data_IF_660194293915
#
_entry.id   IF_660194293915
#
_cell.length_a   1.000
_cell.length_b   1.000
_cell.length_c   1.000
_cell.angle_alpha   90.00
_cell.angle_beta   90.00
_cell.angle_gamma   90.00
#
_symmetry.space_group_name_H-M   'P 1'
#
loop_
_entity.id
_entity.type
_entity.pdbx_description
1 polymer ?
#
# COMPACT_ATOMS: atom_id res chain seq x y z
N UNK A 1 4.46 59.15 44.25
CA UNK A 1 5.01 57.78 44.41
C UNK A 1 4.14 56.71 44.15
N UNK A 2 2.72 56.29 43.67
CA UNK A 2 2.14 55.37 43.48
C UNK A 2 2.23 55.23 42.18
N UNK A 3 2.42 56.16 41.21
CA UNK A 3 2.68 55.55 40.09
C UNK A 3 4.12 54.76 39.58
N UNK A 4 5.23 54.96 40.21
CA UNK A 4 6.34 54.38 40.22
C UNK A 4 6.51 53.34 40.72
N UNK A 5 5.72 53.08 41.55
CA UNK A 5 5.39 51.78 42.65
C UNK A 5 4.43 50.76 41.46
N UNK A 6 3.51 50.88 41.02
CA UNK A 6 2.63 50.71 39.97
C UNK A 6 3.24 49.89 38.64
N UNK A 7 4.10 50.90 38.32
CA UNK A 7 5.30 50.18 36.83
C UNK A 7 5.92 49.35 37.35
N UNK A 8 6.52 49.73 38.57
CA UNK A 8 7.45 48.42 39.09
C UNK A 8 6.99 47.14 39.26
N UNK A 9 5.99 46.92 40.16
CA UNK A 9 5.11 45.99 40.01
C UNK A 9 4.75 45.26 38.80
N UNK A 10 3.89 45.86 37.85
CA UNK A 10 3.57 45.55 36.59
C UNK A 10 4.85 44.61 35.92
N UNK A 11 6.01 45.52 35.75
CA UNK A 11 7.26 44.72 35.30
C UNK A 11 7.70 43.72 36.20
N UNK A 12 7.32 43.06 37.32
CA UNK A 12 8.02 42.02 38.06
C UNK A 12 6.64 41.27 38.03
N UNK A 13 5.74 41.51 37.85
CA UNK A 13 4.31 40.24 37.35
C UNK A 13 4.98 40.44 35.76
N UNK A 14 4.95 40.73 34.76
CA UNK A 14 5.20 40.58 33.62
C UNK A 14 6.53 39.46 33.82
N UNK A 15 7.72 40.18 33.94
CA UNK A 15 8.77 39.16 34.43
C UNK A 15 8.69 37.37 35.18
N UNK A 16 7.35 37.82 36.33
CA UNK A 16 7.11 36.71 36.83
C UNK A 16 6.36 35.87 35.81
N UNK A 17 5.16 36.16 34.81
CA UNK A 17 4.70 35.67 33.95
C UNK A 17 5.55 35.05 33.06
N UNK A 18 6.51 35.42 32.15
CA UNK A 18 7.43 35.31 31.59
C UNK A 18 8.17 34.12 32.11
N UNK A 19 8.68 34.04 33.26
CA UNK A 19 9.23 33.11 34.19
C UNK A 19 8.51 31.67 34.19
N UNK A 20 7.27 31.69 34.51
CA UNK A 20 5.85 30.94 34.95
C UNK A 20 6.25 30.06 33.04
N UNK A 21 5.74 30.52 32.30
CA UNK A 21 5.72 30.25 30.95
C UNK A 21 7.07 29.83 30.43
N UNK A 22 8.18 29.98 30.78
CA UNK A 22 9.17 29.99 30.45
C UNK A 22 9.95 28.67 31.16
N UNK A 23 9.40 28.31 31.99
CA UNK A 23 10.06 27.67 33.11
C UNK A 23 8.33 26.06 32.99
N UNK A 24 7.47 26.43 32.34
CA UNK A 24 6.45 25.45 31.59
C UNK A 24 6.58 25.11 30.41
N UNK A 25 7.03 25.91 29.38
CA UNK A 25 7.80 25.31 27.95
C UNK A 25 8.90 24.69 27.77
N UNK A 26 10.08 24.96 28.94
CA UNK A 26 10.86 24.30 29.07
C UNK A 26 11.02 23.13 30.01
N UNK A 27 10.00 22.74 31.16
CA UNK A 27 9.70 21.62 31.69
C UNK A 27 8.95 20.58 30.12
N UNK A 28 8.28 21.16 29.54
CA UNK A 28 7.17 20.43 28.34
C UNK A 28 8.04 19.80 27.20
N UNK A 29 8.83 20.76 26.70
CA UNK A 29 9.94 20.77 25.89
C UNK A 29 10.81 19.18 26.01
N UNK A 30 11.48 19.17 27.23
CA UNK A 30 12.21 18.31 27.38
C UNK A 30 11.73 17.28 28.00
N UNK A 31 10.25 17.02 28.22
CA UNK A 31 9.28 15.65 28.46
C UNK A 31 9.04 15.14 26.83
N UNK A 32 8.77 16.10 26.29
CA UNK A 32 8.26 15.96 24.74
C UNK A 32 9.75 14.94 24.04
N UNK A 33 10.63 15.18 23.91
CA UNK A 33 12.11 15.11 23.25
C UNK A 33 12.78 13.55 23.76
N UNK A 34 12.52 13.39 25.30
CA UNK A 34 12.67 12.28 26.12
C UNK A 34 11.68 11.29 25.41
N UNK A 35 10.26 11.53 25.41
CA UNK A 35 8.83 10.83 24.72
C UNK A 35 9.13 9.96 23.59
N UNK A 36 9.87 11.22 22.92
CA UNK A 36 10.58 11.42 21.24
C UNK A 36 11.72 9.87 20.98
N UNK A 37 12.49 9.98 22.11
CA UNK A 37 13.51 9.17 22.29
C UNK A 37 12.89 7.94 22.74
N UNK A 38 12.66 7.75 23.35
CA UNK A 38 11.04 6.41 23.84
C UNK A 38 10.74 5.83 22.61
N UNK A 39 10.02 6.53 21.69
CA UNK A 39 9.72 6.12 20.68
C UNK A 39 10.10 5.95 19.59
N UNK A 40 11.52 6.57 19.54
CA UNK A 40 12.64 5.82 18.29
C UNK A 40 12.93 4.43 18.84
N UNK A 41 13.47 4.64 19.76
CA UNK A 41 14.37 3.24 20.60
C UNK A 41 13.22 2.07 20.43
N UNK A 42 11.71 2.43 20.76
CA UNK A 42 10.64 0.97 20.50
C UNK A 42 10.51 0.84 19.04
N UNK A 43 10.51 2.30 18.08
CA UNK A 43 10.53 1.74 16.76
C UNK A 43 11.49 1.04 16.36
N UNK A 44 12.60 1.18 16.43
CA UNK A 44 13.95 0.65 16.27
C UNK A 44 13.96 -1.34 16.24
N UNK A 45 13.73 -1.15 17.45
CA UNK A 45 13.07 -2.57 18.07
C UNK A 45 11.84 -3.19 17.80
N UNK A 46 10.92 -3.13 17.69
CA UNK A 46 10.34 -3.46 17.14
C UNK A 46 10.15 -3.75 15.59
N UNK A 47 10.95 -2.94 14.90
CA UNK A 47 11.23 -3.21 13.17
C UNK A 47 12.22 -3.98 13.22
N UNK A 48 13.29 -4.39 13.88
CA UNK A 48 14.11 -5.33 14.07
C UNK A 48 13.71 -6.82 14.16
N UNK A 49 12.57 -6.80 15.43
CA UNK A 49 11.44 -7.63 15.48
C UNK A 49 11.01 -8.20 14.19
N UNK A 50 10.50 -7.35 13.65
CA UNK A 50 9.45 -7.34 12.40
C UNK A 50 10.07 -7.83 11.24
N UNK A 51 11.50 -7.32 10.55
CA UNK A 51 12.82 -8.11 9.89
C UNK A 51 12.68 -9.03 9.93
N UNK A 52 13.20 -9.31 11.44
CA UNK A 52 13.77 -10.85 11.65
C UNK A 52 12.69 -11.64 11.43
N UNK A 53 11.40 -11.64 12.16
CA UNK A 53 9.76 -12.43 11.59
C UNK A 53 10.22 -12.59 10.55
N UNK A 54 10.21 -11.38 9.12
CA UNK A 54 9.79 -11.75 7.59
C UNK A 54 10.82 -13.14 6.86
N UNK A 55 11.88 -13.44 8.17
CA UNK A 55 12.71 -14.14 7.70
C UNK A 55 12.92 -15.30 8.07
N UNK A 56 12.09 -15.61 8.26
CA UNK A 56 11.41 -17.19 9.52
C UNK A 56 9.71 -17.60 9.25
N UNK A 57 10.15 -18.92 8.81
CA UNK A 57 8.63 -19.46 8.63
C UNK A 57 7.80 -19.85 10.35
N UNK A 58 6.86 -19.24 10.40
CA UNK A 58 5.69 -19.09 11.22
C UNK A 58 4.23 -19.32 10.92
N UNK A 59 4.72 -21.02 11.93
CA UNK A 59 3.44 -21.57 11.13
C UNK A 59 2.41 -21.54 12.78
N UNK A 60 2.62 -21.29 13.97
CA UNK A 60 1.85 -20.79 14.46
C UNK A 60 1.27 -19.52 15.00
N UNK A 61 -0.19 -19.73 14.93
CA UNK A 61 -1.32 -18.44 14.56
C UNK A 61 -1.35 -17.50 15.16
N UNK A 62 -0.92 -17.56 16.42
CA UNK A 62 -1.08 -16.67 17.57
C UNK A 62 0.29 -15.72 17.47
N UNK A 63 1.32 -16.26 17.29
CA UNK A 63 2.66 -15.65 16.36
C UNK A 63 2.63 -14.72 15.10
N UNK A 64 1.64 -15.01 14.75
CA UNK A 64 1.42 -14.44 13.50
C UNK A 64 0.10 -13.45 14.09
N UNK A 65 -0.67 -13.42 14.75
CA UNK A 65 -1.40 -12.81 15.25
C UNK A 65 -0.41 -11.46 15.87
N UNK A 66 0.38 -11.96 16.91
CA UNK A 66 1.52 -10.57 17.76
C UNK A 66 2.29 -10.34 16.16
N UNK A 67 2.98 -11.09 15.64
CA UNK A 67 3.81 -10.31 14.35
C UNK A 67 2.73 -8.86 13.31
N UNK A 68 1.31 -9.33 13.46
CA UNK A 68 0.21 -8.48 12.77
C UNK A 68 0.04 -7.24 14.01
N UNK A 69 0.16 -7.39 14.92
CA UNK A 69 -0.42 -6.81 15.93
C UNK A 69 1.27 -5.37 15.93
N UNK A 70 2.32 -5.94 15.77
CA UNK A 70 4.08 -5.27 15.90
C UNK A 70 3.68 -4.29 14.98
N UNK A 71 3.33 -4.69 13.58
CA UNK A 71 3.73 -4.28 12.36
C UNK A 71 2.37 -2.81 12.32
N UNK A 72 1.16 -2.92 13.14
CA UNK A 72 0.07 -2.06 13.13
C UNK A 72 0.92 -0.96 13.74
N UNK A 73 1.36 -1.65 15.06
CA UNK A 73 1.98 -0.70 16.13
C UNK A 73 2.96 0.32 15.30
N UNK A 74 4.02 -0.39 14.94
CA UNK A 74 5.09 0.30 14.41
C UNK A 74 4.90 1.44 13.47
N UNK A 75 3.74 0.91 12.09
CA UNK A 75 3.26 1.86 11.07
C UNK A 75 2.61 3.48 12.01
N UNK A 76 1.65 2.81 12.63
CA UNK A 76 0.79 4.22 13.59
C UNK A 76 2.73 4.86 14.44
N UNK A 77 3.11 4.06 15.09
CA UNK A 77 4.32 4.71 15.32
C UNK A 77 5.26 5.73 14.72
N UNK A 78 5.78 5.06 13.39
CA UNK A 78 6.05 5.98 12.17
C UNK A 78 5.14 7.15 11.94
N UNK A 79 4.19 7.09 11.61
CA UNK A 79 2.85 7.99 11.27
C UNK A 79 2.88 9.17 12.16
N UNK A 80 2.84 8.99 14.04
CA UNK A 80 3.29 10.19 14.97
C UNK A 80 4.60 10.66 15.07
N UNK A 81 5.89 10.16 14.57
CA UNK A 81 7.23 10.74 15.04
C UNK A 81 7.04 11.62 13.27
N UNK A 82 6.64 11.30 12.12
CA UNK A 82 6.32 12.19 11.30
C UNK A 82 5.51 13.47 11.50
N UNK A 83 4.41 13.32 12.22
CA UNK A 83 3.98 14.58 12.50
C UNK A 83 4.50 15.69 13.18
N UNK A 84 5.19 14.92 14.25
CA UNK A 84 6.09 15.61 15.43
C UNK A 84 7.17 16.23 14.71
N UNK A 85 7.35 15.81 13.72
CA UNK A 85 8.95 16.80 12.83
C UNK A 85 8.13 17.97 11.81
N UNK A 86 6.89 17.73 11.48
CA UNK A 86 6.36 18.90 10.98
C UNK A 86 6.36 19.82 11.52
N UNK A 87 5.51 19.76 12.95
CA UNK A 87 5.14 20.61 13.84
C UNK A 87 6.21 21.52 14.29
N UNK A 88 7.55 20.97 14.22
CA UNK A 88 8.92 21.40 14.60
C UNK A 88 9.13 22.66 13.76
N UNK A 89 9.20 22.19 13.14
CA UNK A 89 9.55 22.81 11.48
C UNK A 89 8.37 24.09 11.57
N UNK A 90 6.77 24.00 11.45
CA UNK A 90 6.32 24.77 11.34
C UNK A 90 6.37 26.18 12.58
N UNK A 91 6.39 25.69 13.84
CA UNK A 91 7.15 26.60 14.98
C UNK A 91 8.22 27.44 14.72
N UNK A 92 9.47 26.55 13.99
CA UNK A 92 10.94 27.31 13.82
C UNK A 92 10.55 28.42 13.00
N UNK A 93 9.52 28.34 11.76
CA UNK A 93 9.21 28.82 10.48
C UNK A 93 8.66 30.50 11.00
N UNK A 94 8.25 30.41 12.49
CA UNK A 94 7.13 31.50 12.50
C UNK A 94 8.07 32.88 13.33
N UNK A 95 9.66 32.52 13.02
CA UNK A 95 10.21 33.59 14.21
C UNK A 95 10.95 34.48 13.28
N UNK A 96 11.01 34.26 11.55
CA UNK A 96 12.54 34.42 11.12
C UNK A 96 11.75 34.80 9.39
N UNK A 97 10.82 35.48 8.81
CA UNK A 97 10.57 35.74 7.54
C UNK A 97 9.96 37.30 7.00
N UNK A 98 10.80 38.32 7.44
CA UNK A 98 10.51 39.34 6.55
C UNK A 98 10.57 39.18 4.97
N UNK A 99 9.50 39.38 3.88
CA UNK A 99 9.23 39.74 2.54
C UNK A 99 10.04 38.65 1.51
N UNK A 100 9.20 37.47 1.05
CA UNK A 100 9.32 37.75 -0.80
C UNK A 100 7.41 37.03 -0.77
N UNK A 101 7.11 37.90 -2.04
CA UNK A 101 5.30 38.16 -2.29
C UNK A 101 5.13 37.14 -3.12
N UNK A 102 5.41 35.79 -3.09
CA UNK A 102 5.52 34.72 -4.49
C UNK A 102 4.23 33.91 -3.68
N UNK A 103 4.35 33.58 -2.50
CA UNK A 103 3.41 31.82 -1.85
C UNK A 103 1.91 32.82 -1.15
N UNK A 104 1.23 33.38 -1.98
CA UNK A 104 -0.19 33.56 -1.30
C UNK A 104 -1.28 32.55 -1.63
N UNK A 105 -1.09 31.06 -2.05
CA UNK A 105 -1.68 30.03 -2.20
C UNK A 105 -1.52 28.89 -1.26
N UNK A 106 0.13 29.13 -0.65
CA UNK A 106 0.27 27.77 0.33
C UNK A 106 -0.29 28.33 2.07
N UNK A 107 0.27 29.39 2.28
CA UNK A 107 -0.45 29.77 3.76
C UNK A 107 -1.24 29.90 4.38
N UNK A 108 -2.14 30.05 3.06
CA UNK A 108 -3.76 29.79 3.84
C UNK A 108 -4.01 28.31 3.91
N UNK A 109 -3.32 27.52 3.40
CA UNK A 109 -3.94 26.02 4.38
C UNK A 109 -3.10 25.10 5.28
N UNK A 110 -1.88 25.88 5.30
CA UNK A 110 -1.16 25.44 6.37
C UNK A 110 -1.56 26.29 7.63
N UNK A 111 -2.23 27.75 7.66
CA UNK A 111 -2.36 29.03 8.89
C UNK A 111 -3.23 28.56 9.73
N UNK A 112 -4.55 27.48 9.07
CA UNK A 112 -5.59 27.44 9.88
C UNK A 112 -5.39 26.03 11.01
N UNK A 113 -4.66 25.57 11.31
CA UNK A 113 -4.44 24.67 11.78
C UNK A 113 -3.66 24.79 13.24
N UNK A 114 -3.12 26.00 13.88
CA UNK A 114 -1.81 26.21 14.48
C UNK A 114 -2.55 26.04 16.63
N UNK A 115 -3.91 26.59 16.60
CA UNK A 115 -4.22 26.82 18.19
C UNK A 115 -4.75 25.64 19.04
N UNK A 116 -5.60 24.44 18.27
CA UNK A 116 -5.84 23.63 18.41
C UNK A 116 -5.37 22.11 18.51
N UNK A 117 -4.36 22.28 17.50
CA UNK A 117 -3.71 20.97 17.20
C UNK A 117 -2.29 20.10 18.22
N UNK A 118 -1.67 21.43 18.82
CA UNK A 118 -0.84 20.79 19.95
C UNK A 118 -0.79 20.25 21.04
N UNK A 119 -2.55 20.38 21.21
CA UNK A 119 -2.54 19.08 22.33
C UNK A 119 -3.52 17.54 21.99
N UNK A 120 -4.05 17.69 20.92
CA UNK A 120 -3.90 16.28 20.08
C UNK A 120 -2.98 15.71 19.64
N UNK A 121 -2.20 16.10 19.26
CA UNK A 121 -0.50 15.73 18.55
C UNK A 121 0.16 15.20 19.91
N UNK A 122 0.04 15.85 21.27
CA UNK A 122 0.54 15.18 22.20
C UNK A 122 -0.17 14.18 22.29
N UNK A 123 -1.42 14.41 22.44
CA UNK A 123 -2.13 13.29 23.24
C UNK A 123 -2.27 11.46 21.93
N UNK A 124 -2.05 11.96 20.31
CA UNK A 124 -1.73 10.88 19.56
C UNK A 124 -0.38 10.45 20.00
N UNK A 125 0.87 11.24 20.49
CA UNK A 125 2.22 10.85 20.78
C UNK A 125 1.92 9.86 21.93
N UNK A 126 1.38 10.06 22.64
CA UNK A 126 1.82 9.69 24.31
C UNK A 126 0.53 7.95 24.02
N UNK A 127 -0.30 8.38 22.83
CA UNK A 127 -1.17 7.14 22.62
C UNK A 127 -0.24 5.69 21.87
N UNK A 128 0.26 6.77 20.76
CA UNK A 128 1.30 5.40 20.00
C UNK A 128 2.33 5.01 20.72
N UNK A 129 2.67 5.61 22.24
CA UNK A 129 4.26 5.37 23.03
C UNK A 129 3.55 4.12 23.50
N UNK A 130 2.26 4.22 24.41
CA UNK A 130 1.99 3.41 25.00
C UNK A 130 1.61 2.03 23.75
N UNK A 131 0.60 2.20 23.23
CA UNK A 131 0.98 1.31 22.49
C UNK A 131 1.75 0.35 21.69
N UNK A 132 3.11 0.87 21.77
CA UNK A 132 3.92 -0.16 21.81
C UNK A 132 4.71 -0.33 22.55
N UNK A 133 4.38 0.37 23.71
CA UNK A 133 4.85 -0.48 25.02
C UNK A 133 3.99 -1.65 25.49
N UNK A 134 2.56 -1.65 25.12
CA UNK A 134 1.60 -2.80 25.45
C UNK A 134 2.05 -4.05 24.54
N UNK A 135 2.48 -3.57 23.35
CA UNK A 135 2.81 -4.44 22.18
C UNK A 135 4.33 -5.07 22.59
N UNK A 136 5.62 -4.62 22.72
CA UNK A 136 6.82 -4.90 22.81
C UNK A 136 6.90 -5.47 24.89
N UNK A 137 6.31 -5.16 25.68
CA UNK A 137 6.37 -5.71 26.88
C UNK A 137 6.26 -7.14 26.54
N UNK A 138 5.41 -7.86 25.97
CA UNK A 138 4.74 -9.31 25.76
C UNK A 138 6.00 -9.47 24.64
N UNK A 139 6.95 -9.35 24.13
CA UNK A 139 7.44 -10.09 22.98
C UNK A 139 8.45 -10.75 23.38
N UNK A 140 9.15 -10.88 24.77
CA UNK A 140 10.52 -11.80 24.75
C UNK A 140 9.81 -13.18 24.95
N UNK A 141 8.51 -13.49 24.78
CA UNK A 141 8.35 -14.94 24.65
C UNK A 141 8.39 -15.31 23.01
N UNK A 142 8.01 -14.20 22.53
CA UNK A 142 7.64 -13.66 20.93
C UNK A 142 9.41 -14.17 20.07
N UNK A 143 10.11 -13.63 20.90
CA UNK A 143 11.35 -13.81 20.43
C UNK A 143 11.94 -15.10 20.49
N UNK A 144 11.39 -15.79 21.68
CA UNK A 144 12.29 -17.12 22.20
C UNK A 144 11.72 -17.62 20.58
N UNK A 145 10.47 -17.98 20.63
CA UNK A 145 10.09 -18.61 19.99
C UNK A 145 10.29 -18.50 18.40
N UNK A 146 10.23 -17.21 18.08
CA UNK A 146 10.44 -16.81 16.81
C UNK A 146 12.28 -17.42 16.48
N UNK A 147 12.89 -17.60 17.79
CA UNK A 147 14.65 -18.14 17.33
C UNK A 147 14.21 -19.66 17.13
N UNK A 148 13.07 -20.33 17.40
CA UNK A 148 13.11 -22.29 17.16
C UNK A 148 12.76 -21.73 16.12
N UNK A 149 11.76 -21.02 15.14
CA UNK A 149 11.42 -21.06 13.65
C UNK A 149 12.24 -21.10 12.24
N UNK A 150 12.21 -22.13 11.68
CA UNK A 150 13.50 -22.14 10.55
C UNK A 150 13.73 -20.92 9.80
N UNK A 151 14.45 -20.93 9.10
CA UNK A 151 14.88 -19.69 8.51
C UNK A 151 14.46 -19.66 7.06
N UNK A 152 14.12 -18.73 6.25
CA UNK A 152 13.41 -18.89 4.73
C UNK A 152 15.35 -18.43 4.37
N UNK A 153 15.03 -19.87 3.32
CA UNK A 153 16.41 -19.34 2.17
C UNK A 153 16.05 -18.11 1.61
N UNK A 154 16.92 -17.17 1.69
CA UNK A 154 16.97 -16.04 1.02
C UNK A 154 17.75 -15.94 -0.18
N UNK A 155 17.18 -15.52 -1.44
CA UNK A 155 17.93 -15.38 -2.64
C UNK A 155 18.85 -13.70 -2.65
N UNK A 156 19.89 -13.34 -2.91
CA UNK A 156 20.47 -12.18 -2.29
C UNK A 156 20.35 -10.87 -2.46
N UNK A 157 19.26 -10.37 -4.00
CA UNK A 157 18.84 -10.12 -4.46
C UNK A 157 16.92 -9.35 -4.36
N UNK A 158 16.48 -10.01 -3.04
CA UNK A 158 15.29 -10.45 -2.64
C UNK A 158 14.63 -9.03 -1.81
N UNK A 159 15.42 -8.19 -1.14
CA UNK A 159 15.40 -7.19 0.15
C UNK A 159 15.51 -5.63 0.16
N UNK A 160 16.27 -5.74 -0.43
CA UNK A 160 16.52 -3.99 -0.19
C UNK A 160 17.33 -3.18 -1.54
N UNK A 161 17.83 -3.53 -2.48
CA UNK A 161 18.08 -2.85 -3.69
C UNK A 161 16.97 -2.34 -4.51
N UNK A 162 15.73 -3.32 -4.49
CA UNK A 162 15.03 -2.10 -4.71
C UNK A 162 13.52 -2.34 -4.06
N UNK A 163 13.20 -1.35 -3.41
CA UNK A 163 11.72 -0.90 -2.97
C UNK A 163 11.03 -1.36 -3.82
N UNK A 164 10.75 -1.68 -4.93
CA UNK A 164 9.54 -1.94 -6.10
C UNK A 164 10.06 -3.64 -6.10
N UNK A 165 10.73 -4.23 -5.53
CA UNK A 165 10.59 -5.86 -5.41
C UNK A 165 10.00 -6.38 -4.73
N UNK A 166 9.21 -6.19 -3.38
CA UNK A 166 8.50 -6.63 -2.01
C UNK A 166 7.16 -6.45 -1.76
N UNK A 167 6.77 -7.80 -1.40
CA UNK A 167 5.34 -7.62 -1.16
C UNK A 167 5.11 -6.85 0.41
N UNK A 168 4.68 -5.63 0.52
CA UNK A 168 4.64 -5.29 1.63
C UNK A 168 2.95 -5.19 2.70
N UNK A 169 3.45 -5.32 4.13
CA UNK A 169 2.18 -5.75 4.92
C UNK A 169 1.52 -7.33 5.00
N UNK A 170 2.00 -7.89 4.07
CA UNK A 170 1.53 -9.62 3.81
C UNK A 170 1.60 -10.48 4.45
N UNK A 171 2.65 -10.43 5.54
CA UNK A 171 3.99 -11.27 6.50
C UNK A 171 2.51 -11.97 6.92
N UNK A 172 1.59 -11.97 7.57
CA UNK A 172 0.55 -12.77 8.04
C UNK A 172 -0.07 -13.88 7.17
N UNK A 173 -0.93 -13.11 6.02
CA UNK A 173 -1.40 -13.91 4.90
C UNK A 173 -0.48 -15.05 4.43
N UNK A 174 0.90 -14.32 3.88
CA UNK A 174 2.00 -14.75 2.88
C UNK A 174 2.43 -16.18 4.12
N UNK A 175 2.82 -16.26 5.55
CA UNK A 175 2.49 -17.31 6.25
C UNK A 175 1.56 -18.30 6.63
N UNK A 176 0.11 -18.16 6.30
CA UNK A 176 -0.80 -18.69 6.37
C UNK A 176 -1.03 -19.46 4.71
N UNK A 177 -0.38 -18.95 3.80
CA UNK A 177 -0.31 -19.35 2.85
C UNK A 177 0.71 -20.77 2.50
N UNK A 178 1.80 -20.20 3.13
CA UNK A 178 2.72 -21.19 3.13
C UNK A 178 2.70 -22.65 4.05
N UNK A 179 1.92 -22.21 5.32
CA UNK A 179 1.51 -22.98 6.19
C UNK A 179 0.58 -24.05 4.94
N UNK A 180 -0.36 -23.42 4.61
CA UNK A 180 -1.28 -24.33 3.89
C UNK A 180 -0.67 -25.47 2.82
N UNK A 181 0.12 -25.04 1.90
CA UNK A 181 1.33 -25.32 1.38
C UNK A 181 1.97 -26.01 1.37
N UNK A 182 2.79 -26.33 2.65
CA UNK A 182 4.09 -26.97 3.18
C UNK A 182 2.99 -28.22 4.49
N UNK A 183 1.94 -27.64 4.87
CA UNK A 183 1.69 -28.87 5.60
C UNK A 183 1.27 -30.16 4.63
N UNK A 184 1.67 -31.12 5.05
CA UNK A 184 1.24 -32.73 5.01
C UNK A 184 -0.24 -32.64 5.38
N UNK A 185 -1.29 -32.77 4.69
CA UNK A 185 -2.81 -33.11 5.04
C UNK A 185 -3.13 -33.97 6.13
N UNK A 186 -3.82 -33.17 7.02
CA UNK A 186 -4.23 -34.52 8.42
C UNK A 186 -5.61 -35.14 7.94
N UNK A 187 -5.91 -35.02 6.79
CA UNK A 187 -7.39 -35.25 6.15
C UNK A 187 -7.65 -36.60 5.72
N UNK A 188 -6.08 -37.51 5.42
CA UNK A 188 -5.74 -38.69 4.82
C UNK A 188 -5.43 -38.21 3.52
N UNK A 189 -5.04 -39.04 2.69
CA UNK A 189 -4.05 -39.13 1.46
C UNK A 189 -4.84 -39.01 0.03
N UNK A 190 -5.99 -38.36 0.00
CA UNK A 190 -7.29 -38.68 -0.61
C UNK A 190 -8.11 -37.43 -0.26
N UNK A 191 -7.92 -36.70 0.33
CA UNK A 191 -8.32 -35.59 0.55
C UNK A 191 -7.93 -33.85 -0.42
N UNK A 192 -8.63 -33.39 -1.66
CA UNK A 192 -7.98 -32.53 -2.07
C UNK A 192 -7.92 -31.42 -1.35
N UNK A 193 -6.71 -30.20 -1.13
CA UNK A 193 -6.84 -28.91 -0.21
C UNK A 193 -7.75 -27.77 -1.33
N UNK A 194 -8.09 -27.02 -0.71
CA UNK A 194 -9.04 -26.16 -1.32
C UNK A 194 -8.92 -24.87 -0.37
N UNK A 195 -7.92 -23.72 -0.42
CA UNK A 195 -8.15 -22.49 0.06
C UNK A 195 -8.35 -21.60 -0.73
N UNK A 196 -9.35 -20.56 -0.61
CA UNK A 196 -10.36 -19.36 -0.79
C UNK A 196 -9.19 -18.27 -0.27
N UNK A 197 -8.64 -17.50 -1.24
CA UNK A 197 -7.58 -15.90 -1.67
C UNK A 197 -8.65 -15.23 -2.11
N UNK A 198 -9.49 -14.53 -0.84
CA UNK A 198 -10.52 -13.58 -1.33
C UNK A 198 -10.03 -12.39 -0.78
N UNK A 199 -10.53 -10.81 -1.82
CA UNK A 199 -10.24 -9.47 -1.52
C UNK A 199 -10.86 -8.76 -2.56
N UNK A 200 -10.46 -6.99 -2.30
CA UNK A 200 -10.77 -6.37 -3.57
C UNK A 200 -9.80 -6.56 -4.36
N UNK A 201 -9.91 -5.80 -5.67
CA UNK A 201 -9.26 -5.47 -6.65
C UNK A 201 -7.83 -5.00 -6.46
N UNK A 202 -6.83 -5.57 -6.96
CA UNK A 202 -5.53 -4.61 -7.16
C UNK A 202 -4.98 -4.95 -5.44
N UNK A 203 -5.12 -5.41 -4.70
CA UNK A 203 -5.10 -6.23 -2.68
C UNK A 203 -3.82 -6.28 -2.97
N UNK A 204 -3.37 -7.44 -3.99
CA UNK A 204 -2.03 -7.77 -4.36
C UNK A 204 -2.38 -9.49 -4.10
N UNK A 205 -3.61 -10.03 -4.16
CA UNK A 205 -3.50 -11.37 -4.33
C UNK A 205 -2.83 -12.52 -5.06
N UNK A 206 -2.90 -11.95 -6.01
CA UNK A 206 -2.18 -12.51 -7.40
C UNK A 206 -0.61 -12.43 -7.30
N UNK A 207 -0.11 -11.33 -6.29
CA UNK A 207 1.19 -11.38 -6.21
C UNK A 207 1.08 -11.98 -4.85
N UNK A 208 0.86 -12.32 -3.88
CA UNK A 208 0.80 -12.83 -2.87
C UNK A 208 0.99 -14.79 -3.16
N UNK A 209 0.26 -15.12 -4.32
CA UNK A 209 0.42 -16.03 -4.44
C UNK A 209 2.00 -16.27 -5.11
N UNK A 210 2.37 -15.34 -6.02
CA UNK A 210 3.42 -15.62 -6.90
C UNK A 210 4.62 -15.53 -5.82
N UNK A 211 4.53 -14.85 -5.24
CA UNK A 211 5.76 -14.64 -4.03
C UNK A 211 5.64 -16.24 -3.64
N UNK A 212 4.58 -17.08 -3.21
CA UNK A 212 4.39 -18.37 -2.37
C UNK A 212 5.42 -19.10 -3.05
N UNK A 213 4.74 -18.92 -4.65
CA UNK A 213 5.08 -19.90 -5.56
C UNK A 213 6.77 -20.33 -5.86
N UNK A 214 6.91 -18.97 -5.52
CA UNK A 214 8.26 -18.80 -5.99
C UNK A 214 9.27 -19.51 -4.94
N UNK A 215 8.84 -19.69 -3.21
CA UNK A 215 9.77 -20.29 -2.53
C UNK A 215 9.90 -21.75 -2.79
N UNK A 216 11.47 -21.83 -2.68
CA UNK A 216 11.80 -23.19 -3.46
C UNK A 216 11.50 -24.63 -2.64
N UNK A 217 10.66 -24.50 -1.64
CA UNK A 217 10.15 -25.60 -0.69
C UNK A 217 9.32 -25.87 -1.37
N UNK A 218 8.07 -24.93 -1.81
CA UNK A 218 6.89 -25.24 -2.62
C UNK A 218 6.94 -25.33 -3.39
N UNK A 219 8.13 -25.08 -4.66
CA UNK A 219 8.59 -25.35 -5.77
C UNK A 219 8.92 -26.77 -5.75
N UNK A 220 10.00 -27.51 -4.93
CA UNK A 220 10.33 -28.35 -4.92
C UNK A 220 9.11 -29.33 -4.47
N UNK A 221 8.21 -28.87 -4.00
CA UNK A 221 6.87 -30.29 -3.07
C UNK A 221 6.02 -30.60 -4.11
N UNK A 222 5.79 -29.12 -5.29
CA UNK A 222 4.96 -29.65 -5.85
C UNK A 222 5.46 -29.59 -8.01
N UNK A 223 5.11 -30.81 -8.84
CA UNK A 223 6.02 -31.11 -9.78
C UNK A 223 5.58 -30.08 -11.23
N UNK A 224 4.08 -29.00 -10.67
CA UNK A 224 3.27 -28.12 -11.32
C UNK A 224 3.04 -27.42 -11.52
N UNK A 225 2.64 -26.13 -11.34
CA UNK A 225 2.37 -24.87 -11.04
C UNK A 225 1.58 -24.25 -12.04
N UNK A 226 0.07 -24.53 -11.76
CA UNK A 226 -0.79 -24.78 -13.19
C UNK A 226 -1.95 -23.27 -12.51
N UNK A 227 -1.72 -22.65 -14.14
CA UNK A 227 -2.59 -20.74 -13.47
C UNK A 227 -4.09 -20.70 -14.51
N UNK A 228 -5.37 -20.91 -13.93
CA UNK A 228 -6.35 -21.23 -14.54
C UNK A 228 -7.42 -19.96 -14.39
N UNK A 229 -8.05 -19.76 -15.52
CA UNK A 229 -8.97 -18.63 -15.17
C UNK A 229 -10.59 -19.77 -14.93
N UNK A 230 -11.49 -18.87 -14.47
CA UNK A 230 -12.78 -19.55 -14.06
C UNK A 230 -13.27 -20.25 -14.99
N UNK A 231 -13.33 -19.39 -16.21
CA UNK A 231 -14.02 -19.42 -17.57
C UNK A 231 -13.58 -20.65 -18.10
N UNK A 232 -12.64 -21.10 -17.58
CA UNK A 232 -11.29 -22.43 -18.43
C UNK A 232 -11.35 -23.96 -17.30
N UNK A 233 -12.41 -23.78 -16.78
CA UNK A 233 -12.42 -24.90 -15.67
C UNK A 233 -12.81 -25.94 -16.21
N UNK A 234 -13.82 -26.37 -17.25
CA UNK A 234 -14.40 -27.70 -17.81
C UNK A 234 -13.52 -27.59 -18.50
N UNK A 235 -12.42 -26.61 -19.64
CA UNK A 235 -11.64 -27.30 -20.77
C UNK A 235 -10.21 -28.14 -20.09
N UNK A 236 -10.22 -27.98 -18.79
CA UNK A 236 -9.37 -29.00 -18.47
C UNK A 236 -10.04 -30.59 -18.67
N UNK A 237 -11.10 -30.54 -18.34
CA UNK A 237 -11.49 -32.17 -18.10
C UNK A 237 -10.99 -32.93 -19.43
N UNK A 238 -11.07 -32.33 -20.39
CA UNK A 238 -10.87 -32.75 -21.92
C UNK A 238 -9.18 -33.15 -22.02
N UNK A 239 -8.30 -32.54 -21.37
CA UNK A 239 -6.60 -32.63 -21.35
C UNK A 239 -6.60 -33.63 -20.27
N UNK A 240 -7.15 -34.12 -19.46
CA UNK A 240 -6.85 -34.64 -18.56
C UNK A 240 -5.93 -36.49 -18.68
N UNK A 241 -5.31 -36.46 -19.90
CA UNK A 241 -4.09 -37.20 -19.47
C UNK A 241 -3.02 -37.60 -19.15
N UNK A 242 -2.75 -36.04 -19.55
CA UNK A 242 -1.41 -35.75 -19.29
C UNK A 242 -0.82 -35.12 -18.12
N UNK A 243 -1.63 -34.99 -16.89
CA UNK A 243 -1.02 -34.30 -15.70
C UNK A 243 -0.59 -35.60 -14.69
N UNK A 244 0.69 -35.68 -14.14
CA UNK A 244 1.09 -36.26 -13.18
C UNK A 244 1.70 -36.37 -12.06
N UNK A 245 2.09 -36.32 -11.01
CA UNK A 245 2.70 -35.88 -9.65
C UNK A 245 1.67 -35.02 -9.06
N UNK A 246 2.61 -34.44 -7.65
CA UNK A 246 1.41 -33.25 -6.91
C UNK A 246 1.79 -31.96 -7.81
N UNK A 247 0.49 -31.68 -7.89
CA UNK A 247 0.22 -30.27 -8.81
C UNK A 247 -0.61 -29.09 -7.62
N UNK A 248 0.13 -27.80 -8.04
CA UNK A 248 -0.37 -26.51 -7.53
C UNK A 248 -1.58 -26.12 -8.52
N UNK A 249 -2.94 -26.01 -7.82
CA UNK A 249 -3.75 -25.19 -9.44
C UNK A 249 -4.03 -23.90 -8.65
N UNK A 250 -3.97 -22.78 -9.11
CA UNK A 250 -4.34 -21.65 -8.97
C UNK A 250 -5.00 -20.94 -10.19
N UNK A 251 -6.28 -20.85 -9.34
CA UNK A 251 -7.69 -20.64 -10.03
C UNK A 251 -8.47 -19.24 -9.87
N UNK A 252 -8.20 -18.49 -11.06
CA UNK A 252 -8.53 -17.07 -11.01
C UNK A 252 -10.55 -17.15 -11.33
N UNK A 253 -10.91 -16.39 -10.29
CA UNK A 253 -12.23 -16.25 -10.72
C UNK A 253 -12.95 -14.58 -10.91
N UNK A 254 -13.14 -14.16 -11.89
CA UNK A 254 -13.53 -12.91 -11.93
C UNK A 254 -15.54 -13.12 -12.07
N UNK A 255 -15.77 -14.08 -12.22
CA UNK A 255 -17.43 -14.45 -12.14
C UNK A 255 -17.50 -15.73 -11.03
N UNK A 256 -18.97 -15.78 -10.39
CA UNK A 256 -19.29 -16.50 -9.61
C UNK A 256 -19.27 -17.86 -10.54
N UNK A 257 -19.55 -19.03 -10.04
CA UNK A 257 -19.48 -20.07 -10.70
C UNK A 257 -20.18 -21.02 -9.79
N UNK A 258 -20.58 -22.06 -10.26
CA UNK A 258 -21.98 -22.66 -9.75
C UNK A 258 -21.75 -23.98 -9.25
N UNK A 259 -22.25 -24.60 -8.41
CA UNK A 259 -21.87 -25.62 -7.61
C UNK A 259 -21.52 -27.53 -8.17
N UNK A 260 -22.24 -27.09 -9.32
CA UNK A 260 -22.39 -28.16 -10.22
C UNK A 260 -21.02 -28.54 -10.92
N UNK A 261 -21.00 -27.33 -11.93
CA UNK A 261 -19.53 -27.44 -12.22
C UNK A 261 -18.37 -26.87 -11.65
N UNK A 262 -18.35 -26.55 -10.20
CA UNK A 262 -17.33 -26.72 -8.97
C UNK A 262 -17.26 -28.57 -9.22
N UNK A 263 -18.12 -28.92 -8.29
CA UNK A 263 -18.24 -30.45 -8.10
C UNK A 263 -17.80 -31.19 -9.41
N UNK A 264 -17.78 -31.20 -10.72
CA UNK A 264 -16.97 -31.37 -11.79
C UNK A 264 -15.74 -31.47 -11.56
N UNK A 265 -15.44 -30.19 -12.02
CA UNK A 265 -14.08 -30.02 -11.76
C UNK A 265 -13.14 -30.63 -10.59
N UNK A 266 -13.63 -29.96 -9.25
CA UNK A 266 -13.46 -31.12 -8.02
C UNK A 266 -13.19 -32.64 -8.10
N UNK A 267 -14.43 -33.18 -8.55
CA UNK A 267 -14.43 -34.71 -8.31
C UNK A 267 -12.74 -35.22 -9.72
N UNK A 268 -13.29 -34.26 -10.73
CA UNK A 268 -12.15 -34.46 -11.71
C UNK A 268 -10.23 -34.42 -10.95
N UNK A 269 -10.19 -33.57 -9.94
CA UNK A 269 -9.02 -33.74 -9.59
C UNK A 269 -7.96 -33.91 -8.86
N UNK A 270 -9.14 -35.05 -7.44
CA UNK A 270 -9.13 -35.20 -6.86
C UNK A 270 -8.71 -37.28 -7.47
N UNK A 271 -8.76 -37.79 -8.20
CA UNK A 271 -8.20 -38.34 -9.23
C UNK A 271 -7.55 -38.58 -10.23
N UNK A 272 -6.40 -37.26 -10.00
CA UNK A 272 -5.36 -37.20 -11.15
C UNK A 272 -4.75 -36.97 -10.05
N UNK A 273 -4.08 -36.35 -8.97
CA UNK A 273 -3.06 -36.51 -8.26
C UNK A 273 -2.88 -36.47 -6.88
N UNK A 274 -2.86 -37.21 -6.40
CA UNK A 274 -3.07 -36.97 -5.01
C UNK A 274 -2.49 -36.26 -3.98
N UNK A 275 -2.61 -35.44 -3.09
CA UNK A 275 -1.63 -34.34 -2.42
C UNK A 275 -1.71 -32.96 -2.99
N UNK A 276 -2.42 -32.86 -4.18
CA UNK A 276 -2.59 -31.97 -5.14
C UNK A 276 -2.95 -30.35 -4.36
N UNK A 277 -3.13 -28.87 -4.46
CA UNK A 277 -3.53 -28.40 -3.51
C UNK A 277 -4.52 -27.01 -4.62
N UNK A 278 -5.25 -26.62 -4.43
CA UNK A 278 -6.27 -25.86 -4.97
C UNK A 278 -5.75 -24.38 -3.88
N UNK A 279 -5.96 -23.06 -4.80
CA UNK A 279 -5.93 -22.06 -4.35
C UNK A 279 -6.84 -21.23 -5.49
N UNK A 280 -7.58 -20.66 -4.64
CA UNK A 280 -9.12 -19.99 -5.17
C UNK A 280 -8.52 -18.70 -5.26
N UNK A 281 -8.15 -17.20 -6.07
CA UNK A 281 -8.08 -15.94 -6.11
C UNK A 281 -8.94 -15.19 -6.66
N UNK A 282 -10.03 -14.78 -6.02
CA UNK A 282 -11.00 -13.80 -6.02
C UNK A 282 -11.51 -12.43 -5.19
N UNK A 283 -12.39 -11.61 -5.88
CA UNK A 283 -13.33 -10.26 -5.41
C UNK A 283 -14.51 -11.16 -5.14
N UNK A 284 -14.77 -12.38 -5.15
CA UNK A 284 -16.24 -12.58 -4.68
C UNK A 284 -16.09 -13.70 -3.91
N UNK A 285 -17.09 -12.87 -2.55
CA UNK A 285 -17.02 -13.25 -1.16
C UNK A 285 -17.51 -14.68 -1.41
N UNK A 286 -18.50 -15.03 -1.94
CA UNK A 286 -19.48 -16.46 -1.74
C UNK A 286 -18.67 -17.40 -2.35
N UNK A 287 -17.69 -17.33 -3.04
CA UNK A 287 -16.27 -18.60 -3.49
C UNK A 287 -15.93 -18.80 -2.35
N UNK A 288 -15.98 -18.25 -1.25
CA UNK A 288 -15.29 -19.04 0.13
C UNK A 288 -16.26 -20.20 0.37
N UNK A 289 -17.40 -20.58 -0.17
CA UNK A 289 -17.76 -21.76 0.37
C UNK A 289 -17.21 -22.97 -0.12
N UNK A 290 -16.30 -22.48 -1.36
CA UNK A 290 -15.58 -24.04 -2.11
C UNK A 290 -14.15 -24.41 -1.06
N UNK A 291 -13.80 -23.72 -0.19
CA UNK A 291 -12.25 -23.93 0.86
C UNK A 291 -13.19 -25.13 1.47
N UNK A 292 -11.83 -26.06 1.75
CA UNK A 292 -11.79 -27.17 2.86
C UNK A 292 -10.87 -26.31 3.52
N UNK A 293 -10.14 -25.39 4.18
CA UNK A 293 -9.78 -24.79 5.25
C UNK A 293 -10.30 -23.06 5.17
N UNK A 294 -10.03 -22.29 6.45
CA UNK A 294 -10.43 -21.01 6.67
C UNK A 294 -9.83 -20.29 5.52
N UNK A 295 -11.17 -19.37 4.75
CA UNK A 295 -10.29 -18.13 3.80
C UNK A 295 -9.72 -17.11 4.21
N UNK A 296 -8.40 -17.01 3.24
CA UNK A 296 -7.43 -15.60 3.40
C UNK A 296 -8.35 -14.77 2.80
N UNK A 297 -8.53 -13.39 3.73
CA UNK A 297 -8.92 -12.04 3.35
C UNK A 297 -8.10 -11.07 3.19
N UNK A 298 -7.65 -10.53 2.05
CA UNK A 298 -7.18 -9.19 2.04
C UNK A 298 -7.70 -8.12 1.64
N UNK A 299 -7.72 -7.79 3.17
CA UNK A 299 -8.13 -5.83 3.33
C UNK A 299 -7.30 -5.14 2.09
N UNK A 300 -7.81 -3.63 2.12
CA UNK A 300 -7.23 -2.77 1.61
C UNK A 300 -5.91 -2.40 2.68
N UNK A 301 -4.55 -1.76 2.13
CA UNK A 301 -4.13 -1.28 3.47
C UNK A 301 -4.57 -0.41 4.50
N UNK A 302 -4.44 -0.20 5.79
CA UNK A 302 -5.10 0.42 6.29
C UNK A 302 -4.09 2.24 5.63
N UNK A 303 -4.58 3.23 6.66
CA UNK A 303 -4.47 4.36 5.82
C UNK A 303 -2.47 4.56 7.21
N UNK A 304 -2.32 4.46 7.73
CA UNK A 304 -0.90 4.18 8.65
C UNK A 304 0.35 3.42 7.49
N UNK A 305 -0.13 2.25 7.17
CA UNK A 305 0.11 1.29 6.04
C UNK A 305 1.02 1.80 4.71
N UNK A 306 -0.35 2.64 4.34
CA UNK A 306 -0.23 2.88 3.13
C UNK A 306 0.58 4.27 3.30
N UNK A 307 0.12 4.98 4.02
CA UNK A 307 1.09 6.12 4.42
C UNK A 307 2.43 5.92 4.41
N UNK A 308 2.87 5.04 4.89
CA UNK A 308 4.47 4.01 5.53
C UNK A 308 4.78 3.66 3.79
N UNK A 309 4.19 3.04 3.01
CA UNK A 309 4.29 2.26 2.04
C UNK A 309 4.22 3.47 0.75
N UNK A 310 3.90 4.34 0.68
CA UNK A 310 3.71 5.51 -0.01
C UNK A 310 4.89 6.26 -0.08
N UNK A 311 5.49 7.18 1.14
CA UNK A 311 6.69 7.04 1.57
C UNK A 311 8.10 6.66 1.42
N UNK A 312 8.21 5.11 1.29
CA UNK A 312 8.91 4.44 0.90
C UNK A 312 9.20 4.26 -0.57
N UNK A 313 7.97 4.27 -1.25
CA UNK A 313 8.11 4.31 -2.56
C UNK A 313 7.96 5.75 -3.64
N UNK A 314 7.72 6.85 -2.83
CA UNK A 314 8.30 8.19 -3.43
C UNK A 314 9.37 8.78 -3.37
N UNK A 315 10.15 8.34 -2.16
CA UNK A 315 11.19 8.34 -1.63
C UNK A 315 12.13 8.02 -2.20
N UNK A 316 12.33 6.20 -2.32
CA UNK A 316 12.81 5.10 -2.91
C UNK A 316 14.17 5.24 -1.61
N UNK A 317 15.51 5.28 -2.15
CA UNK A 317 16.77 5.37 -1.67
C UNK A 317 17.05 6.83 -0.48
N UNK A 318 16.04 7.89 -1.19
CA UNK A 318 16.74 8.99 -0.85
C UNK A 318 16.64 9.22 0.89
N UNK A 319 16.74 9.73 1.56
CA UNK A 319 16.41 9.91 3.00
C UNK A 319 15.66 11.02 3.00
N UNK A 320 14.42 10.92 3.49
CA UNK A 320 13.24 11.47 3.31
C UNK A 320 13.30 12.78 4.64
N UNK A 321 14.43 12.31 5.65
CA UNK A 321 14.99 13.25 6.78
C UNK A 321 15.50 14.71 5.91
N UNK A 322 15.97 14.64 5.07
CA UNK A 322 16.88 15.57 4.52
C UNK A 322 15.67 16.23 3.32
N UNK A 323 14.29 16.21 3.33
CA UNK A 323 13.50 16.51 2.74
C UNK A 323 12.46 16.93 3.06
N UNK A 324 11.88 17.78 4.09
CA UNK A 324 10.63 17.84 5.06
C UNK A 324 9.82 18.35 4.72
N UNK A 325 10.14 19.47 3.45
CA UNK A 325 8.58 19.78 2.94
C UNK A 325 8.16 19.00 1.98
N UNK A 326 9.25 17.83 1.16
CA UNK A 326 8.36 16.92 0.42
C UNK A 326 7.93 15.56 1.44
N UNK A 327 8.44 15.20 2.35
CA UNK A 327 7.47 14.45 3.73
C UNK A 327 6.12 14.87 4.35
N UNK A 328 5.99 16.61 4.04
CA UNK A 328 4.71 16.77 4.13
C UNK A 328 4.19 16.68 2.87
N UNK A 329 4.51 16.76 1.50
CA UNK A 329 3.40 16.51 0.59
C UNK A 329 2.88 15.53 0.62
N UNK A 330 3.93 14.08 0.91
CA UNK A 330 3.96 12.80 0.75
C UNK A 330 2.62 12.11 1.49
N UNK A 331 2.37 12.73 2.76
CA UNK A 331 1.59 12.82 3.84
C UNK A 331 0.26 13.30 2.77
N UNK A 332 -0.19 14.47 2.59
CA UNK A 332 -1.23 15.21 1.70
C UNK A 332 -1.47 13.93 0.15
N UNK A 333 -0.67 13.33 -0.37
CA UNK A 333 -0.80 12.56 -0.98
C UNK A 333 -1.29 11.22 -0.56
N UNK A 334 -1.12 10.31 0.57
CA UNK A 334 -1.12 9.24 1.19
C UNK A 334 -2.84 9.31 1.81
N UNK A 335 -2.62 10.80 2.24
CA UNK A 335 -4.52 11.26 2.41
C UNK A 335 -5.43 10.83 1.12
N UNK A 336 -4.92 11.69 0.12
CA UNK A 336 -5.79 11.66 -0.97
C UNK A 336 -5.93 10.32 -1.22
N UNK A 337 -4.71 9.48 -1.87
CA UNK A 337 -4.86 7.94 -1.75
C UNK A 337 -5.87 7.16 -1.26
N UNK A 338 -5.91 7.49 -0.06
CA UNK A 338 -6.18 6.83 1.36
C UNK A 338 -7.61 6.78 0.82
N UNK A 339 -8.51 8.08 0.96
CA UNK A 339 -9.68 8.93 0.97
C UNK A 339 -10.46 8.56 -0.07
N UNK A 340 -9.97 8.24 -1.45
CA UNK A 340 -10.08 7.92 -3.03
C UNK A 340 -9.99 6.29 -3.20
N UNK A 341 -9.90 5.54 -1.62
CA UNK A 341 -9.50 4.12 -2.13
C UNK A 341 -8.63 3.57 -3.15
N UNK A 342 -7.36 4.14 -3.75
CA UNK A 342 -6.89 3.89 -4.36
C UNK A 342 -6.13 2.77 -4.18
N UNK A 343 -6.07 1.87 -5.60
CA UNK A 343 -5.65 0.75 -5.62
C UNK A 343 -3.53 0.72 -5.28
N UNK A 344 -3.19 -0.49 -5.24
CA UNK A 344 -1.38 -0.53 -5.07
C UNK A 344 -1.18 0.25 -6.35
N UNK A 345 -1.44 -0.32 -7.67
CA UNK A 345 -1.09 -0.01 -8.88
C UNK A 345 -1.10 1.94 -8.96
N UNK A 346 -2.32 2.60 -8.46
CA UNK A 346 -2.24 3.51 -8.62
C UNK A 346 -1.36 4.52 -7.52
N UNK A 347 -1.07 3.91 -6.70
CA UNK A 347 -0.20 4.34 -5.36
C UNK A 347 1.01 4.26 -6.21
N UNK A 348 1.77 2.66 -6.48
CA UNK A 348 2.54 3.02 -7.19
C UNK A 348 3.30 3.71 -8.65
N UNK A 349 2.39 3.96 -9.62
CA UNK A 349 2.41 5.34 -10.28
C UNK A 349 2.50 6.68 -10.04
N UNK A 350 1.75 6.91 -8.72
CA UNK A 350 2.21 8.19 -8.41
C UNK A 350 3.45 8.06 -7.45
N UNK A 351 3.84 7.42 -6.76
CA UNK A 351 5.21 7.12 -5.97
C UNK A 351 6.12 7.08 -7.38
N UNK A 352 6.45 6.36 -8.56
CA UNK A 352 6.95 6.28 -9.48
C UNK A 352 7.03 8.24 -10.29
N UNK A 353 5.88 8.33 -10.17
CA UNK A 353 5.94 10.17 -10.89
C UNK A 353 7.06 10.88 -9.85
N UNK A 354 6.70 10.84 -8.44
CA UNK A 354 7.12 11.96 -7.65
C UNK A 354 8.84 11.56 -7.32
N UNK A 355 9.18 10.50 -7.66
CA UNK A 355 10.44 9.97 -7.00
C UNK A 355 10.93 10.16 -8.13
N UNK A 356 10.98 10.95 -9.30
CA UNK A 356 11.49 10.88 -10.55
C UNK A 356 11.99 12.61 -10.58
N UNK A 357 11.33 13.71 -9.62
CA UNK A 357 11.42 14.60 -9.39
C UNK A 357 11.18 15.20 -7.57
N UNK A 358 13.16 15.37 -7.36
CA UNK A 358 12.60 15.60 -5.72
C UNK A 358 12.16 17.75 -5.78
N UNK A 359 12.01 17.91 -6.52
CA UNK A 359 11.36 19.44 -6.20
C UNK A 359 10.14 19.52 -6.13
N UNK A 360 9.90 20.21 -4.58
CA UNK A 360 8.73 20.81 -4.04
C UNK A 360 7.69 21.81 -5.00
N UNK A 361 7.79 22.21 -6.03
CA UNK A 361 6.78 22.66 -7.18
C UNK A 361 6.36 21.26 -7.81
N UNK A 362 7.14 20.15 -8.20
CA UNK A 362 6.67 19.16 -9.23
C UNK A 362 5.95 17.71 -8.20
N UNK A 363 6.13 18.15 -7.02
CA UNK A 363 5.10 17.37 -6.07
C UNK A 363 3.68 18.01 -5.92
N UNK A 364 3.78 19.57 -5.61
CA UNK A 364 2.71 19.81 -5.93
C UNK A 364 1.69 19.68 -7.36
N UNK A 365 2.43 19.65 -8.56
CA UNK A 365 2.14 19.87 -9.63
C UNK A 365 1.10 18.37 -9.91
N UNK A 366 1.82 17.83 -9.22
CA UNK A 366 1.57 16.12 -9.38
C UNK A 366 0.44 16.41 -8.65
N UNK A 367 0.17 16.55 -7.06
CA UNK A 367 -1.08 15.91 -6.39
C UNK A 367 -1.85 17.13 -6.65
N UNK A 368 -1.70 17.92 -7.68
CA UNK A 368 -3.27 19.24 -7.89
C UNK A 368 -3.56 18.30 -9.12
N UNK A 369 -2.98 18.11 -9.84
CA UNK A 369 -3.05 17.04 -11.14
C UNK A 369 -3.81 15.52 -10.63
N UNK A 370 -3.47 14.89 -9.48
CA UNK A 370 -4.52 13.75 -8.79
C UNK A 370 -5.38 14.04 -8.21
N UNK A 371 -5.62 15.42 -7.44
CA UNK A 371 -6.62 15.94 -6.46
C UNK A 371 -7.85 15.89 -7.62
N UNK A 372 -7.36 16.98 -8.76
CA UNK A 372 -8.46 17.30 -10.09
C UNK A 372 -8.78 15.87 -10.89
N UNK A 373 -8.05 14.97 -11.15
CA UNK A 373 -8.70 13.98 -11.67
C UNK A 373 -9.75 13.03 -10.92
N UNK A 374 -9.34 13.05 -9.79
CA UNK A 374 -10.12 12.11 -8.98
C UNK A 374 -11.80 13.05 -9.08
N UNK A 375 -11.68 14.14 -8.58
CA UNK A 375 -13.13 15.20 -8.52
C UNK A 375 -14.05 15.25 -9.44
N UNK A 376 -13.31 14.81 -10.76
CA UNK A 376 -13.57 15.22 -12.44
C UNK A 376 -14.04 13.74 -12.17
N UNK A 377 -13.73 12.66 -12.47
CA UNK A 377 -13.88 11.61 -12.56
C UNK A 377 -15.35 10.91 -11.70
N UNK A 378 -14.94 11.34 -10.23
CA UNK A 378 -16.34 11.61 -9.31
C UNK A 378 -17.69 12.01 -9.94
N UNK A 379 -16.99 13.65 -9.94
CA UNK A 379 -18.32 14.42 -10.70
C UNK A 379 -19.13 14.01 -12.32
N UNK A 380 -18.75 13.46 -13.09
CA UNK A 380 -18.44 12.76 -14.29
C UNK A 380 -19.67 11.80 -14.39
N UNK A 381 -18.89 10.58 -13.32
CA UNK A 381 -19.62 9.50 -13.33
C UNK A 381 -19.86 8.84 -12.45
N UNK A 382 -20.26 9.79 -11.11
CA UNK A 382 -20.76 9.38 -9.87
C UNK A 382 -19.70 8.35 -9.30
N UNK A 383 -18.86 7.74 -9.63
CA UNK A 383 -17.99 6.68 -8.84
C UNK A 383 -16.61 7.38 -8.92
N UNK A 384 -15.32 6.79 -8.24
CA UNK A 384 -14.41 6.67 -8.42
C UNK A 384 -13.69 6.09 -9.45
N UNK A 385 -13.02 6.50 -9.69
CA UNK A 385 -11.74 6.47 -11.28
C UNK A 385 -11.20 4.84 -10.34
N UNK A 386 -11.71 3.89 -10.80
CA UNK A 386 -11.21 2.40 -10.05
C UNK A 386 -10.57 1.68 -11.13
N UNK A 387 -9.12 1.03 -11.20
CA UNK A 387 -9.10 -0.14 -12.24
C UNK A 387 -10.31 -1.06 -12.17
N UNK A 388 -10.91 -1.55 -11.39
CA UNK A 388 -11.85 -2.62 -11.18
C UNK A 388 -13.02 -1.93 -12.14
N UNK A 389 -12.87 -0.61 -12.29
CA UNK A 389 -14.37 -0.13 -12.71
C UNK A 389 -13.86 -0.18 -14.46
N UNK A 390 -13.02 0.36 -15.02
CA UNK A 390 -12.27 0.05 -15.93
C UNK A 390 -12.44 -1.29 -16.87
N UNK A 391 -11.69 -1.97 -15.81
CA UNK A 391 -12.50 -3.75 -16.32
C UNK A 391 -13.42 -3.83 -16.80
N UNK A 392 -14.75 -3.31 -16.31
CA UNK A 392 -16.26 -3.40 -16.32
C UNK A 392 -16.83 -2.59 -17.88
N UNK A 393 -15.45 -1.38 -18.25
CA UNK A 393 -16.09 -1.02 -19.39
C UNK A 393 -16.62 0.30 -19.25
N UNK A 394 -16.03 1.01 -17.94
CA UNK A 394 -16.59 2.47 -17.53
C UNK A 394 -14.95 3.03 -18.20
N UNK A 395 -15.34 4.20 -18.74
CA UNK A 395 -14.28 4.87 -19.13
C UNK A 395 -14.40 5.57 -17.91
N UNK A 396 -12.87 6.37 -17.90
CA UNK A 396 -11.97 7.17 -17.12
C UNK A 396 -11.43 8.48 -17.54
N UNK A 397 -11.83 9.33 -17.39
CA UNK A 397 -11.28 10.84 -17.59
C UNK A 397 -10.49 10.83 -17.64
N UNK A 398 -8.77 11.15 -18.30
CA UNK A 398 -7.35 11.51 -18.04
C UNK A 398 -6.97 13.11 -18.51
N UNK A 399 -8.22 13.98 -18.34
CA UNK A 399 -7.91 15.11 -19.51
C UNK A 399 -6.88 15.57 -17.95
N UNK A 400 -6.83 15.82 -16.88
CA UNK A 400 -5.76 16.42 -16.08
C UNK A 400 -4.32 15.98 -15.74
N UNK A 401 -4.35 14.76 -16.34
CA UNK A 401 -3.30 13.97 -16.76
C UNK A 401 -2.91 14.13 -18.12
N UNK A 402 -3.05 14.47 -19.29
CA UNK A 402 -2.50 14.68 -20.40
C UNK A 402 -2.74 16.25 -20.99
N UNK A 403 -3.06 16.85 -19.65
CA UNK A 403 -3.39 18.14 -20.12
C UNK A 403 -4.68 18.41 -21.47
N UNK A 404 -4.98 17.48 -21.90
CA UNK A 404 -6.18 17.47 -23.29
C UNK A 404 -7.06 16.68 -22.74
N UNK A 405 -8.36 16.69 -23.51
CA UNK A 405 -9.83 15.71 -23.17
C UNK A 405 -9.58 14.34 -23.80
N UNK A 406 -9.20 13.69 -22.53
CA UNK A 406 -9.17 12.50 -23.48
C UNK A 406 -9.88 11.25 -22.30
N UNK A 407 -10.13 10.06 -22.84
CA UNK A 407 -10.44 8.81 -22.11
C UNK A 407 -9.99 7.78 -22.62
N UNK A 408 -10.01 6.86 -21.47
CA UNK A 408 -9.05 5.47 -20.91
C UNK A 408 -10.11 4.44 -21.12
N UNK A 409 -9.79 3.52 -21.66
CA UNK A 409 -10.98 2.07 -22.34
C UNK A 409 -10.11 1.05 -22.16
N UNK A 410 -10.19 -0.19 -21.76
CA UNK A 410 -9.11 -1.13 -21.58
C UNK A 410 -8.70 -1.56 -23.09
N UNK A 411 -7.64 -1.84 -22.98
CA UNK A 411 -7.01 -2.37 -24.37
C UNK A 411 -7.06 -4.05 -24.50
N UNK A 412 -8.32 -4.16 -25.71
CA UNK A 412 -7.96 -5.35 -26.06
C UNK A 412 -6.47 -5.33 -27.34
N UNK A 413 -5.96 -6.56 -27.11
CA UNK A 413 -4.73 -6.55 -27.97
C UNK A 413 -5.55 -7.51 -28.77
N UNK A 414 -5.72 -6.61 -30.73
CA UNK A 414 -6.45 -7.20 -31.84
C UNK A 414 -4.85 -7.10 -32.47
N UNK A 415 -4.62 -8.70 -32.98
CA UNK A 415 -3.53 -9.02 -33.65
C UNK A 415 -3.17 -8.64 -35.11
N UNK A 416 -3.60 -7.89 -35.62
CA UNK A 416 -3.47 -6.97 -37.12
C UNK A 416 -3.60 -5.51 -37.37
N UNK A 417 -3.08 -4.93 -36.29
CA UNK A 417 -2.99 -3.11 -36.74
C UNK A 417 -0.86 -2.69 -35.93
N UNK A 418 -0.73 -2.08 -36.83
CA UNK A 418 0.15 -1.27 -36.19
C UNK A 418 0.35 -1.07 -34.65
N UNK A 419 1.25 -1.29 -33.76
CA UNK A 419 1.05 -1.22 -32.49
C UNK A 419 0.48 0.71 -32.74
N UNK A 420 -0.22 1.18 -31.69
CA UNK A 420 -0.37 2.70 -31.52
C UNK A 420 1.12 3.21 -31.07
N UNK A 421 1.13 4.35 -31.02
CA UNK A 421 2.53 4.76 -29.67
C UNK A 421 2.00 4.74 -28.29
N UNK A 422 3.23 4.37 -27.66
CA UNK A 422 3.02 4.24 -26.05
C UNK A 422 3.66 5.31 -25.22
N UNK A 423 2.86 5.42 -23.91
CA UNK A 423 3.46 6.26 -22.96
C UNK A 423 3.20 5.77 -21.63
N UNK A 424 4.28 5.87 -20.65
CA UNK A 424 4.00 5.78 -18.76
C UNK A 424 3.33 6.71 -18.70
N UNK A 425 2.11 6.16 -17.56
CA UNK A 425 1.23 7.00 -16.82
C UNK A 425 2.35 8.08 -16.09
N UNK A 426 3.99 7.80 -15.24
CA UNK A 426 4.89 8.23 -14.63
C UNK A 426 5.24 9.64 -15.53
N UNK A 427 5.48 9.11 -16.75
CA UNK A 427 6.45 9.95 -17.73
C UNK A 427 4.77 11.30 -18.24
N UNK A 428 3.76 10.83 -18.18
CA UNK A 428 2.73 11.89 -18.34
C UNK A 428 2.44 12.92 -17.18
N UNK A 429 2.48 12.16 -16.12
CA UNK A 429 2.52 12.84 -14.67
C UNK A 429 3.37 14.37 -14.91
N UNK A 430 4.38 13.55 -14.69
CA UNK A 430 5.57 14.37 -14.84
C UNK A 430 6.10 15.11 -16.21
N UNK A 431 5.62 15.07 -17.18
CA UNK A 431 5.76 16.00 -18.46
C UNK A 431 4.37 15.92 -19.42
N UNK A 432 3.36 16.50 -19.49
CA UNK A 432 2.44 15.87 -20.05
C UNK A 432 2.66 16.18 -21.46
N UNK A 433 3.99 17.02 -21.77
CA UNK A 433 4.35 17.07 -23.01
C UNK A 433 4.73 16.10 -24.05
N UNK A 434 5.42 14.91 -23.60
CA UNK A 434 5.41 13.70 -24.07
C UNK A 434 4.27 12.33 -24.99
N UNK A 435 2.97 13.33 -24.46
CA UNK A 435 1.94 12.45 -24.86
C UNK A 435 1.93 12.36 -26.51
N UNK A 436 1.56 10.97 -26.95
CA UNK A 436 1.88 11.12 -28.32
C UNK A 436 0.45 11.79 -28.70
N UNK A 437 0.93 12.59 -30.38
CA UNK A 437 -0.33 12.29 -31.00
C UNK A 437 -1.35 12.19 -31.81
N UNK A 438 -2.61 12.39 -31.98
CA UNK A 438 -3.79 11.05 -31.47
C UNK A 438 -3.95 10.26 -30.89
N UNK A 439 -4.42 8.86 -30.95
CA UNK A 439 -5.24 7.80 -29.92
C UNK A 439 -3.46 7.07 -30.07
N UNK A 440 -3.94 6.86 -28.31
CA UNK A 440 -2.55 6.14 -28.04
C UNK A 440 -2.21 4.84 -26.69
N UNK A 441 -1.48 4.24 -26.68
CA UNK A 441 -1.50 3.47 -25.63
C UNK A 441 -0.50 3.59 -24.72
N UNK A 442 -1.82 3.78 -22.73
CA UNK A 442 -1.13 4.26 -21.92
C UNK A 442 -0.49 2.86 -21.53
N UNK A 443 0.68 2.67 -20.99
CA UNK A 443 0.93 1.42 -20.08
C UNK A 443 0.61 2.31 -18.48
N UNK A 444 -0.41 2.35 -18.02
CA UNK A 444 -0.04 2.21 -16.33
C UNK A 444 0.93 2.15 -15.65
N UNK A 445 1.31 0.62 -15.24
CA UNK A 445 2.26 0.18 -14.73
C UNK A 445 2.66 -1.06 -15.30
N UNK A 446 3.89 -1.30 -15.45
CA UNK A 446 4.37 -2.85 -14.99
C UNK A 446 4.90 -3.66 -14.18
N UNK A 447 4.83 -4.49 -13.42
CA UNK A 447 4.88 -4.81 -12.33
C UNK A 447 6.12 -5.23 -11.95
N UNK A 448 7.09 -4.81 -11.17
CA UNK A 448 8.59 -5.40 -11.33
C UNK A 448 8.48 -6.74 -10.37
N UNK A 449 7.23 -7.08 -9.37
CA UNK A 449 7.24 -8.07 -8.70
C UNK A 449 5.89 -9.28 -9.59
N UNK A 450 6.62 -10.63 -9.13
CA UNK A 450 5.68 -11.73 -9.78
C UNK A 450 3.93 -11.36 -10.05
N UNK A 451 3.62 -11.70 -10.83
CA UNK A 451 3.33 -12.66 -11.85
C UNK A 451 4.28 -11.83 -12.88
N UNK A 452 4.35 -10.38 -12.75
CA UNK A 452 4.90 -9.35 -13.82
C UNK A 452 3.59 -8.51 -14.63
N UNK A 453 2.42 -8.64 -14.10
CA UNK A 453 1.45 -8.30 -14.66
C UNK A 453 1.65 -6.88 -15.20
N UNK A 454 1.48 -6.74 -16.70
CA UNK A 454 1.58 -5.35 -17.01
C UNK A 454 -0.23 -4.59 -17.28
N UNK A 455 -0.59 -3.17 -16.54
CA UNK A 455 -1.69 -2.76 -16.68
C UNK A 455 -1.68 -1.52 -17.81
N UNK A 456 -2.54 -1.92 -19.14
CA UNK A 456 -2.47 -1.50 -20.11
C UNK A 456 -3.87 -1.12 -20.83
N UNK A 457 -4.20 0.27 -21.50
CA UNK A 457 -5.37 0.76 -21.63
C UNK A 457 -4.88 2.07 -23.36
N UNK A 458 -6.08 1.55 -23.92
CA UNK A 458 -6.39 2.43 -24.88
C UNK A 458 -6.39 3.80 -24.68
N UNK A 459 -6.13 5.11 -24.99
CA UNK A 459 -6.58 6.19 -24.74
C UNK A 459 -6.64 6.95 -26.05
N UNK A 460 -8.26 7.13 -26.27
CA UNK A 460 -9.11 8.07 -27.15
C UNK A 460 -8.87 9.60 -27.15
N UNK A 461 -9.28 10.38 -27.72
CA UNK A 461 -9.46 12.40 -27.42
C UNK A 461 -10.70 12.45 -28.12
N UNK A 462 -11.25 13.11 -26.69
CA UNK A 462 -12.99 12.99 -26.87
C UNK A 462 -13.09 14.60 -27.52
N UNK A 463 -12.19 15.29 -28.78
CA UNK A 463 -12.16 16.13 -29.21
C UNK A 463 -13.15 16.44 -30.31
N UNK A 464 -13.90 15.15 -30.31
CA UNK A 464 -14.42 15.39 -31.68
C UNK A 464 -15.91 14.40 -31.76
N UNK A 465 -16.53 14.66 -30.81
CA UNK A 465 -18.25 14.33 -30.31
C UNK A 465 -19.23 15.56 -30.38
N UNK A 466 -18.74 16.88 -31.22
CA UNK A 466 -19.42 17.69 -31.63
C UNK A 466 -19.86 18.27 -33.05
N UNK A 467 -19.65 17.10 -34.05
CA UNK A 467 -19.94 17.60 -35.43
C UNK A 467 -20.96 15.94 -36.03
N UNK A 468 -22.04 16.12 -35.55
CA UNK A 468 -22.62 14.75 -36.27
C UNK A 468 -24.39 15.52 -36.17
N UNK A 469 -24.82 15.85 -37.24
CA UNK A 469 -26.03 16.72 -37.55
C UNK A 469 -27.27 16.22 -36.57
#
# INVERSE_FOLDING_TARGET
>A
MEVALSAVAGELVSRFISFLLNKYHSSRLHSQEKVMERLHHLLMRVCTIVEEADTRYINNSGMMMQLKMLSQAMYRGYSVVDNSKYQALQDGASSDEVSSNDSSTWSLYLAKRSRTTNKATHLELHCALESLEIVVANMAEFVILLGGCERMSRRPYDIYLYIDNFMFGRHAEKQKLLSFLLHLDPLGDDALAVLPLIGGATTGKKTLVAHVCGDERVRGRFSSILHLKGDNLLRILDHGRTMKGMMLIVIEFVSDVDDDDWERFHSFLMRIGRGSKIIIVSRIKSLARFGSVKPIFLSALSHDELRYLFKIMAFGSVDPTEHPRLLQLADEFAKVLHSMQSSLVEITVFADALRRSLHVQSWCCILDKGRRFFKRNLSMYGMQPRIALLEQGHPVDITDVTSHPHSMAPYTMNTSVEKPPSVTAAELLTDPSVRPKGDFILILWESRIPPHESFVYFVTSRAQDKHQE
#
